data_IF_567180233545
#
_entry.id   IF_567180233545
#
_cell.length_a   1.000
_cell.length_b   1.000
_cell.length_c   1.000
_cell.angle_alpha   90.00
_cell.angle_beta   90.00
_cell.angle_gamma   90.00
#
_symmetry.space_group_name_H-M   'P 1'
#
loop_
_entity.id
_entity.type
_entity.pdbx_description
1 polymer ?
#
# COMPACT_ATOMS: atom_id res chain seq x y z
N UNK A 1 -11.94 -5.76 -7.06
CA UNK A 1 -13.14 -6.35 -7.67
C UNK A 1 -13.77 -7.54 -6.96
N UNK A 2 -14.97 -7.47 -7.26
CA UNK A 2 -15.84 -8.69 -6.47
C UNK A 2 -15.46 -10.17 -7.00
N UNK A 3 -14.70 -11.10 -6.23
CA UNK A 3 -14.37 -12.27 -6.77
C UNK A 3 -15.72 -13.25 -6.72
N UNK A 4 -16.98 -13.09 -5.61
CA UNK A 4 -17.92 -13.35 -5.34
C UNK A 4 -18.93 -13.02 -3.79
N UNK A 5 -19.67 -13.71 -3.60
CA UNK A 5 -19.91 -13.77 -2.54
C UNK A 5 -21.10 -14.92 -2.14
N UNK A 6 -20.44 -15.86 -1.81
CA UNK A 6 -20.43 -17.15 -1.14
C UNK A 6 -21.64 -16.89 0.23
N UNK A 7 -22.84 -17.36 0.36
CA UNK A 7 -24.04 -17.14 1.44
C UNK A 7 -24.26 -18.35 2.04
N UNK A 8 -23.85 -18.77 3.62
CA UNK A 8 -23.89 -19.97 4.13
C UNK A 8 -25.00 -19.62 4.93
N UNK A 9 -25.67 -20.47 5.42
CA UNK A 9 -26.33 -20.12 6.60
C UNK A 9 -25.60 -21.25 7.46
N UNK A 10 -25.88 -20.88 8.67
CA UNK A 10 -25.05 -21.55 9.85
C UNK A 10 -26.81 -21.29 10.80
N UNK A 11 -26.49 -22.65 11.78
CA UNK A 11 -27.52 -22.79 13.13
C UNK A 11 -26.16 -22.94 14.17
N UNK A 12 -26.40 -21.50 14.86
CA UNK A 12 -25.70 -21.41 16.21
C UNK A 12 -26.53 -21.50 17.29
N UNK A 13 -25.74 -22.26 18.08
CA UNK A 13 -26.53 -22.55 20.00
C UNK A 13 -25.58 -21.54 20.60
N UNK A 14 -25.85 -20.09 20.98
CA UNK A 14 -25.22 -19.20 21.60
C UNK A 14 -24.78 -19.37 23.15
N UNK A 15 -24.18 -19.18 23.81
CA UNK A 15 -23.76 -19.65 25.49
C UNK A 15 -24.24 -19.04 26.35
N UNK A 16 -25.58 -18.33 25.85
CA UNK A 16 -26.71 -17.62 26.56
C UNK A 16 -28.33 -18.14 26.58
N UNK A 17 -28.28 -19.14 25.80
CA UNK A 17 -29.44 -19.75 25.14
C UNK A 17 -29.57 -21.28 24.37
N UNK A 18 -30.02 -22.16 25.23
CA UNK A 18 -29.60 -23.49 24.84
C UNK A 18 -30.27 -24.12 23.37
N UNK A 19 -31.44 -22.60 22.80
CA UNK A 19 -32.17 -22.98 22.09
C UNK A 19 -30.97 -22.60 20.23
N UNK A 20 -31.02 -23.75 19.47
CA UNK A 20 -30.22 -22.98 18.19
C UNK A 20 -30.93 -21.87 17.54
N UNK A 21 -30.26 -20.81 16.88
CA UNK A 21 -30.62 -19.35 15.99
C UNK A 21 -30.04 -19.84 14.74
N UNK A 22 -30.88 -19.70 14.12
CA UNK A 22 -30.61 -19.63 12.61
C UNK A 22 -29.90 -18.44 11.91
N UNK A 23 -28.61 -18.03 11.48
CA UNK A 23 -28.35 -16.98 11.00
C UNK A 23 -27.57 -16.97 9.22
N UNK A 24 -27.75 -16.06 8.27
CA UNK A 24 -27.29 -16.28 6.65
C UNK A 24 -25.85 -15.34 7.17
N UNK A 25 -24.73 -15.99 7.08
CA UNK A 25 -23.59 -15.15 7.09
C UNK A 25 -23.20 -15.01 5.77
N UNK A 26 -23.46 -13.63 4.87
CA UNK A 26 -22.94 -13.29 3.56
C UNK A 26 -21.09 -13.01 3.91
N UNK A 27 -20.62 -13.85 2.64
CA UNK A 27 -18.96 -13.55 2.62
C UNK A 27 -18.53 -12.75 1.79
N UNK A 28 -18.21 -11.35 1.84
CA UNK A 28 -17.64 -10.75 0.59
C UNK A 28 -16.15 -10.94 0.05
N UNK A 29 -15.96 -11.24 -0.91
CA UNK A 29 -14.58 -11.46 -1.23
C UNK A 29 -14.38 -10.66 -2.32
N UNK A 30 -13.82 -9.51 -1.94
CA UNK A 30 -13.08 -8.42 -2.62
C UNK A 30 -11.21 -8.88 -2.32
N UNK A 31 -11.20 -8.40 -3.93
CA UNK A 31 -9.52 -8.32 -4.41
C UNK A 31 -9.27 -6.55 -4.63
N UNK A 32 -8.50 -6.59 -3.60
CA UNK A 32 -8.02 -5.39 -3.57
C UNK A 32 -6.87 -5.03 -4.61
N UNK A 33 -7.01 -4.28 -5.61
CA UNK A 33 -5.92 -3.87 -6.75
C UNK A 33 -5.10 -3.02 -6.54
N UNK A 34 -3.99 -3.34 -6.01
CA UNK A 34 -2.68 -2.69 -6.05
C UNK A 34 -1.81 -2.09 -6.63
N UNK A 35 -2.27 -2.51 -8.13
CA UNK A 35 -1.52 -1.83 -8.86
C UNK A 35 -1.02 -0.21 -9.37
N UNK A 36 -2.02 0.34 -8.70
CA UNK A 36 -1.80 2.12 -8.48
C UNK A 36 -0.85 2.32 -7.00
N UNK A 37 -1.40 1.35 -6.07
CA UNK A 37 0.17 1.79 -5.62
C UNK A 37 1.60 1.47 -5.40
N UNK A 38 1.49 0.57 -6.66
CA UNK A 38 3.12 -0.40 -7.15
C UNK A 38 3.60 0.76 -8.35
N UNK A 39 2.58 1.27 -8.61
CA UNK A 39 3.06 2.03 -9.70
C UNK A 39 3.55 3.67 -9.15
N UNK A 40 2.80 3.67 -7.86
CA UNK A 40 2.87 4.89 -7.24
C UNK A 40 4.51 4.76 -6.60
N UNK A 41 4.84 3.84 -6.22
CA UNK A 41 5.70 3.02 -5.45
C UNK A 41 7.46 2.81 -6.60
N UNK A 42 6.92 1.92 -7.56
CA UNK A 42 8.09 2.23 -8.55
C UNK A 42 8.67 3.86 -9.47
N UNK A 43 7.55 4.22 -9.47
CA UNK A 43 7.49 5.98 -9.95
C UNK A 43 8.92 6.67 -9.24
N UNK A 44 8.96 6.42 -7.78
CA UNK A 44 9.79 7.46 -6.86
C UNK A 44 11.63 6.67 -7.33
N UNK A 45 11.53 4.95 -7.43
CA UNK A 45 12.87 4.46 -7.82
C UNK A 45 13.16 4.51 -9.16
N UNK A 46 12.52 4.81 -10.38
CA UNK A 46 12.98 5.40 -11.79
C UNK A 46 13.50 7.03 -11.62
N UNK A 47 12.60 7.88 -10.58
CA UNK A 47 13.49 9.24 -10.24
C UNK A 47 14.38 9.33 -9.94
N UNK A 48 14.83 8.23 -8.75
CA UNK A 48 16.05 8.70 -8.02
C UNK A 48 17.03 7.75 -9.23
N UNK A 49 16.65 7.06 -10.15
CA UNK A 49 17.52 6.25 -11.10
C UNK A 49 18.04 7.19 -11.55
N UNK A 50 17.07 7.75 -12.37
CA UNK A 50 17.27 9.23 -13.23
C UNK A 50 18.14 10.17 -12.68
N UNK A 51 18.03 10.53 -11.86
CA UNK A 51 18.75 11.66 -10.65
C UNK A 51 20.50 11.04 -10.79
N UNK A 52 20.89 10.10 -10.82
CA UNK A 52 22.02 9.29 -10.13
C UNK A 52 23.18 9.70 -11.53
N UNK A 53 22.56 9.22 -12.83
CA UNK A 53 23.67 9.77 -13.65
C UNK A 53 23.67 11.80 -14.27
N UNK A 54 22.18 11.98 -14.05
CA UNK A 54 22.71 13.51 -13.80
C UNK A 54 23.43 14.21 -12.82
N UNK A 55 23.35 13.88 -11.90
CA UNK A 55 24.70 14.18 -10.82
C UNK A 55 25.92 14.26 -11.07
N UNK A 56 26.20 13.08 -12.16
CA UNK A 56 27.76 12.88 -12.78
C UNK A 56 27.65 14.64 -13.58
N UNK A 57 26.52 14.55 -14.28
CA UNK A 57 26.43 15.33 -15.67
C UNK A 57 26.83 16.78 -15.20
N UNK A 58 26.18 17.39 -13.87
CA UNK A 58 25.90 18.49 -13.08
C UNK A 58 27.57 19.10 -12.20
N UNK A 59 28.51 19.71 -12.59
CA UNK A 59 29.28 20.01 -12.04
C UNK A 59 29.21 20.61 -10.33
N UNK A 60 30.08 19.74 -9.49
CA UNK A 60 29.53 19.63 -8.10
C UNK A 60 30.17 21.10 -7.33
N UNK A 61 30.06 21.85 -8.11
CA UNK A 61 30.70 23.19 -7.71
C UNK A 61 29.42 24.03 -6.66
N UNK A 62 28.31 24.03 -7.78
CA UNK A 62 26.89 24.60 -6.85
C UNK A 62 26.59 24.22 -5.83
N UNK A 63 26.45 23.30 -5.15
CA UNK A 63 25.96 22.68 -3.97
C UNK A 63 24.42 22.10 -4.14
N UNK A 64 24.18 22.61 -5.50
CA UNK A 64 22.31 22.86 -5.86
C UNK A 64 22.27 21.01 -6.08
N UNK A 65 23.40 20.09 -6.43
CA UNK A 65 22.90 18.69 -6.30
C UNK A 65 22.21 18.28 -5.22
N UNK A 66 22.99 18.61 -4.26
CA UNK A 66 22.31 17.76 -3.16
C UNK A 66 21.08 18.41 -2.51
N UNK A 67 20.78 19.66 -2.69
CA UNK A 67 19.61 20.27 -2.77
C UNK A 67 18.59 19.63 -3.64
N UNK A 68 18.32 19.29 -5.07
CA UNK A 68 17.66 17.78 -5.64
C UNK A 68 17.72 17.32 -5.30
N UNK A 69 18.57 16.71 -5.09
CA UNK A 69 18.26 15.46 -4.07
C UNK A 69 17.02 15.29 -3.11
N UNK A 70 17.56 16.31 -2.24
CA UNK A 70 16.73 16.12 -1.00
C UNK A 70 15.04 16.79 -1.14
N UNK A 71 15.39 17.28 -1.87
CA UNK A 71 13.80 17.97 -2.27
C UNK A 71 12.82 16.74 -2.90
N UNK A 72 13.31 16.15 -4.17
CA UNK A 72 12.69 15.29 -4.59
C UNK A 72 12.35 13.69 -3.23
N UNK A 73 13.60 13.32 -2.43
CA UNK A 73 13.38 12.69 -1.52
C UNK A 73 12.43 13.10 -0.66
N UNK A 74 12.18 13.95 -0.32
CA UNK A 74 11.11 15.03 0.38
C UNK A 74 9.65 14.67 0.03
N UNK A 75 9.94 15.37 -1.39
CA UNK A 75 8.32 15.00 -2.11
C UNK A 75 7.80 13.52 -2.34
N UNK A 76 9.24 13.06 -2.31
CA UNK A 76 8.24 11.13 -2.18
C UNK A 76 7.69 10.70 -1.15
N UNK A 77 8.54 11.06 -0.23
CA UNK A 77 7.99 10.69 1.07
C UNK A 77 6.89 11.17 1.45
N UNK A 78 6.57 12.38 1.12
CA UNK A 78 5.21 13.16 1.35
C UNK A 78 4.34 12.24 0.47
N UNK A 79 4.42 11.91 -0.85
CA UNK A 79 3.56 11.60 -0.88
C UNK A 79 3.24 10.22 -0.48
N UNK A 80 3.98 9.32 -0.27
CA UNK A 80 4.42 7.91 0.38
C UNK A 80 3.52 7.79 1.40
N UNK A 81 3.59 8.74 2.35
CA UNK A 81 2.63 9.49 3.90
C UNK A 81 1.38 9.38 3.59
N UNK A 82 1.49 10.59 2.63
CA UNK A 82 -0.08 10.40 2.68
C UNK A 82 -1.25 9.39 2.02
N UNK A 83 -0.40 8.72 0.88
CA UNK A 83 -1.05 7.03 0.88
C UNK A 83 -0.84 6.36 1.61
N UNK A 84 -0.13 6.19 2.41
CA UNK A 84 -0.06 5.43 4.01
C UNK A 84 -1.22 5.88 4.99
N UNK A 85 -1.04 6.76 5.00
CA UNK A 85 -2.38 7.16 5.88
C UNK A 85 -4.24 7.00 5.28
N UNK A 86 -4.07 6.95 3.74
CA UNK A 86 -4.76 6.35 3.15
C UNK A 86 -5.41 4.95 2.81
N UNK A 87 -4.13 4.47 3.79
CA UNK A 87 -4.82 2.78 3.90
C UNK A 87 -4.83 2.91 5.71
N UNK A 88 -5.99 2.10 6.08
CA UNK A 88 -6.13 1.06 7.06
C UNK A 88 -4.63 0.02 7.50
N UNK A 89 -4.41 0.73 8.73
CA UNK A 89 -3.28 -0.17 9.55
C UNK A 89 -3.26 -1.78 9.35
N UNK A 90 -2.58 -2.33 8.72
CA UNK A 90 -2.81 -3.77 8.48
C UNK A 90 -1.59 -4.42 9.14
N UNK A 91 -2.14 -5.16 9.62
CA UNK A 91 -1.31 -6.32 11.03
C UNK A 91 -0.24 -6.85 9.49
N UNK A 92 -0.14 -7.50 8.54
CA UNK A 92 0.27 -8.38 7.19
C UNK A 92 1.23 -7.02 6.58
N UNK A 93 2.55 -7.07 6.91
CA UNK A 93 3.41 -6.46 6.14
C UNK A 93 3.28 -6.89 4.97
N UNK A 94 3.12 -6.04 3.66
CA UNK A 94 2.70 -6.66 2.53
C UNK A 94 4.35 -6.95 2.12
N UNK A 95 4.51 -7.77 1.57
CA UNK A 95 5.35 -8.79 0.73
C UNK A 95 6.74 -7.27 0.20
N UNK A 96 6.10 -6.37 -0.28
CA UNK A 96 6.88 -5.33 -0.69
C UNK A 96 7.87 -4.35 0.18
N UNK A 97 7.40 -4.72 1.08
CA UNK A 97 8.69 -4.49 2.49
C UNK A 97 8.90 -5.24 3.19
N UNK A 98 8.89 -6.36 2.36
CA UNK A 98 10.32 -7.91 2.63
C UNK A 98 11.34 -7.78 1.49
N UNK A 99 11.27 -6.88 0.44
CA UNK A 99 11.79 -7.29 -0.49
C UNK A 99 12.31 -6.07 -0.84
N UNK A 100 12.31 -5.00 -0.03
CA UNK A 100 12.93 -3.62 0.05
C UNK A 100 13.57 -3.38 1.40
#
# INVERSE_FOLDING_TARGET
EVLGMPATRNVITYGCCSEPYPDVTYTLLLRRRASFYIFNLLLPCIMVSFLAPLGFYLPADSGEKVSLGVTVLLALTVFQLLVAESMPPSESVPLIGKYY
#
